data_IF_811778251320
#
_entry.id   IF_811778251320
#
_cell.length_a   1.000
_cell.length_b   1.000
_cell.length_c   1.000
_cell.angle_alpha   90.00
_cell.angle_beta   90.00
_cell.angle_gamma   90.00
#
_symmetry.space_group_name_H-M   'P 1'
#
loop_
_entity.id
_entity.type
_entity.pdbx_description
1 polymer ?
#
# COMPACT_ATOMS: atom_id res chain seq x y z
N UNK A 1 2.22 16.75 -14.93
CA UNK A 1 2.73 16.70 -13.73
C UNK A 1 3.75 16.89 -13.97
N UNK A 2 4.64 18.16 -13.41
CA UNK A 2 6.11 18.61 -13.66
C UNK A 2 6.71 18.14 -12.70
N UNK A 3 5.87 18.36 -11.12
CA UNK A 3 6.80 18.37 -9.72
C UNK A 3 5.71 17.46 -9.33
N UNK A 4 6.48 16.48 -8.32
CA UNK A 4 6.07 16.18 -7.53
C UNK A 4 6.95 15.43 -6.22
N UNK A 5 6.19 16.04 -4.81
CA UNK A 5 6.12 15.53 -3.57
C UNK A 5 6.16 13.66 -3.06
N UNK A 6 7.13 13.30 -2.42
CA UNK A 6 6.85 11.57 -2.04
C UNK A 6 6.78 11.82 -0.70
N UNK A 7 6.40 11.86 0.50
CA UNK A 7 6.23 11.44 1.60
C UNK A 7 6.08 10.16 1.69
N UNK A 8 7.79 10.00 2.18
CA UNK A 8 8.09 8.61 2.54
C UNK A 8 8.79 7.93 0.83
N UNK A 9 8.50 6.98 0.70
CA UNK A 9 8.84 6.21 -1.19
C UNK A 9 10.17 5.90 -0.90
N UNK A 10 11.41 5.16 -0.25
CA UNK A 10 11.95 4.67 0.10
C UNK A 10 12.06 3.28 -0.24
N UNK A 11 11.19 3.13 0.28
CA UNK A 11 11.50 1.29 0.30
C UNK A 11 10.43 0.78 -0.54
N UNK A 12 10.34 -0.64 -1.15
CA UNK A 12 9.22 -1.08 -2.13
C UNK A 12 8.21 -0.27 -3.12
N UNK A 13 7.18 -0.84 -3.20
CA UNK A 13 6.24 -0.18 -4.46
C UNK A 13 6.83 1.65 -4.43
N UNK A 14 7.04 1.87 -2.89
CA UNK A 14 7.20 3.90 -2.87
C UNK A 14 8.67 3.57 -3.63
N UNK A 15 9.73 3.10 -3.59
CA UNK A 15 10.67 3.43 -4.46
C UNK A 15 10.48 3.29 -6.02
N UNK A 16 9.62 1.97 -6.30
CA UNK A 16 9.16 2.08 -7.69
C UNK A 16 8.42 3.40 -8.36
N UNK A 17 8.03 3.69 -7.50
CA UNK A 17 6.90 5.63 -7.88
C UNK A 17 7.97 6.36 -7.78
N UNK A 18 8.90 6.06 -7.03
CA UNK A 18 9.92 7.27 -7.45
C UNK A 18 10.99 6.87 -8.93
N UNK A 19 11.14 5.84 -9.04
CA UNK A 19 11.49 5.88 -10.14
C UNK A 19 11.24 6.15 -11.41
N UNK A 20 9.72 5.44 -11.24
CA UNK A 20 8.34 5.74 -12.43
C UNK A 20 8.72 7.42 -13.21
N UNK A 21 8.39 8.28 -11.41
CA UNK A 21 8.46 9.47 -11.82
C UNK A 21 9.36 10.38 -12.39
N UNK A 22 10.78 9.77 -12.03
CA UNK A 22 11.60 10.13 -12.57
C UNK A 22 12.28 9.72 -14.62
N UNK A 23 11.96 8.52 -14.64
CA UNK A 23 11.85 8.27 -16.24
C UNK A 23 10.70 8.59 -17.15
N UNK A 24 9.65 9.55 -16.50
CA UNK A 24 8.88 10.46 -16.99
C UNK A 24 9.09 11.87 -16.68
N UNK A 25 10.17 12.33 -16.36
CA UNK A 25 11.00 13.22 -16.22
C UNK A 25 10.05 14.34 -15.35
N UNK A 26 9.56 14.12 -14.45
CA UNK A 26 8.95 14.52 -13.25
C UNK A 26 9.85 15.02 -12.30
N UNK A 27 10.35 16.33 -12.04
CA UNK A 27 11.45 16.73 -11.02
C UNK A 27 9.90 16.00 -9.50
N UNK A 28 11.34 15.13 -8.54
CA UNK A 28 10.58 14.68 -8.03
C UNK A 28 11.62 15.21 -6.47
N UNK A 29 10.48 15.67 -5.68
CA UNK A 29 11.41 16.26 -3.77
C UNK A 29 10.66 14.38 -3.44
N UNK A 30 11.77 13.68 -2.12
CA UNK A 30 11.23 12.84 -1.61
C UNK A 30 11.51 13.32 -0.21
N UNK A 31 10.93 13.38 0.91
CA UNK A 31 10.96 13.73 2.76
C UNK A 31 10.48 12.53 3.25
N UNK A 32 11.72 12.34 3.87
CA UNK A 32 11.67 11.13 5.16
C UNK A 32 12.25 11.54 6.15
N UNK A 33 12.52 10.71 7.32
CA UNK A 33 13.49 10.95 8.66
C UNK A 33 14.80 10.78 7.88
N UNK A 34 15.34 10.25 6.75
CA UNK A 34 16.98 10.33 6.20
C UNK A 34 16.99 9.18 7.20
N UNK A 35 16.82 8.33 7.23
CA UNK A 35 17.08 7.32 7.99
C UNK A 35 17.47 5.82 7.26
N UNK A 36 16.73 5.71 5.91
CA UNK A 36 16.73 4.18 4.83
C UNK A 36 17.76 5.13 3.80
N UNK A 37 18.41 4.84 3.32
CA UNK A 37 19.38 4.85 1.83
C UNK A 37 18.32 4.69 0.73
N UNK A 38 18.64 4.98 -0.28
CA UNK A 38 17.86 5.12 -1.51
C UNK A 38 18.94 5.00 -2.70
N UNK A 39 18.60 4.70 -3.66
CA UNK A 39 19.32 4.45 -4.87
C UNK A 39 18.85 5.40 -6.26
N UNK A 40 18.31 6.34 -5.65
CA UNK A 40 17.86 7.95 -6.87
C UNK A 40 18.76 8.59 -6.99
N UNK A 41 20.26 8.69 -7.05
CA UNK A 41 21.05 9.42 -7.25
C UNK A 41 20.85 10.52 -7.04
N UNK A 42 21.38 11.82 -8.10
CA UNK A 42 21.36 13.10 -7.75
C UNK A 42 20.18 13.88 -8.28
N UNK A 43 19.16 12.72 -9.13
CA UNK A 43 17.85 13.17 -9.88
C UNK A 43 17.13 13.83 -9.22
N UNK A 44 16.82 13.53 -7.43
CA UNK A 44 16.13 13.72 -6.39
C UNK A 44 16.18 14.59 -5.58
N UNK A 45 15.90 15.60 -5.07
CA UNK A 45 16.03 16.49 -4.08
C UNK A 45 15.36 15.59 -2.20
N UNK A 46 16.05 16.08 -1.88
CA UNK A 46 15.83 15.11 -0.51
C UNK A 46 15.50 16.17 0.72
N UNK A 47 14.12 16.13 1.16
CA UNK A 47 14.06 16.94 2.46
C UNK A 47 13.84 15.70 3.66
N UNK A 48 14.74 16.28 4.88
CA UNK A 48 14.63 15.70 6.19
C UNK A 48 13.57 16.43 6.99
N UNK A 49 12.66 15.41 7.00
CA UNK A 49 11.42 15.29 7.58
C UNK A 49 10.71 14.35 9.12
N UNK A 50 10.36 15.04 9.73
CA UNK A 50 9.49 14.61 11.22
C UNK A 50 7.94 14.53 11.11
N UNK A 51 7.19 13.84 10.45
CA UNK A 51 6.01 14.11 9.79
C UNK A 51 5.14 14.00 11.15
N UNK A 52 5.53 13.50 12.07
CA UNK A 52 4.93 13.34 13.62
C UNK A 52 4.70 15.12 14.09
N UNK A 53 5.51 16.05 13.68
CA UNK A 53 6.24 17.17 14.22
C UNK A 53 5.72 18.16 12.57
N UNK A 54 4.32 19.34 13.20
CA UNK A 54 4.24 19.43 12.30
C UNK A 54 4.94 20.88 11.78
N UNK A 55 5.91 21.58 12.40
CA UNK A 55 6.82 22.29 12.66
C UNK A 55 7.63 22.12 12.07
N UNK A 56 8.22 20.98 11.39
CA UNK A 56 9.47 19.96 10.68
C UNK A 56 8.67 20.07 9.35
N UNK A 57 7.81 19.72 9.57
CA UNK A 57 6.90 19.82 7.35
C UNK A 57 6.91 20.92 7.11
N UNK A 58 6.16 22.27 7.98
CA UNK A 58 5.75 23.57 7.42
C UNK A 58 7.50 24.42 7.35
N UNK A 59 8.46 24.15 7.66
CA UNK A 59 9.53 24.47 7.92
C UNK A 59 10.18 23.84 6.19
N UNK A 60 10.47 22.73 6.19
CA UNK A 60 10.43 21.84 5.43
C UNK A 60 10.56 22.40 3.29
N UNK A 61 8.95 23.17 3.79
CA UNK A 61 7.91 22.89 2.77
C UNK A 61 7.75 24.30 2.10
N UNK A 62 8.41 25.20 3.25
CA UNK A 62 8.81 27.14 3.20
C UNK A 62 8.62 27.21 1.86
N UNK A 63 8.42 27.95 1.13
CA UNK A 63 8.40 28.49 -0.27
C UNK A 63 8.55 27.27 -1.36
N UNK A 64 7.99 26.51 -1.05
CA UNK A 64 8.03 25.18 -1.98
C UNK A 64 6.45 25.05 -2.60
N UNK A 65 6.67 24.50 -3.82
CA UNK A 65 5.25 24.10 -4.68
C UNK A 65 5.23 22.77 -5.23
N UNK A 66 4.76 22.39 -5.82
CA UNK A 66 4.26 20.59 -5.98
C UNK A 66 3.25 20.53 -6.92
N UNK A 67 3.00 20.07 -8.37
CA UNK A 67 1.82 19.37 -9.02
C UNK A 67 1.16 18.83 -8.03
N UNK A 68 1.84 17.53 -7.54
CA UNK A 68 1.04 16.47 -6.43
C UNK A 68 1.81 16.01 -5.58
N UNK A 69 1.41 15.83 -4.79
CA UNK A 69 1.73 14.84 -3.02
C UNK A 69 1.36 13.30 -3.46
N UNK A 70 2.32 12.81 -3.08
CA UNK A 70 2.06 11.34 -2.78
C UNK A 70 2.35 11.33 -1.67
N UNK A 71 1.47 10.51 -0.59
CA UNK A 71 1.45 10.33 0.68
C UNK A 71 1.59 8.93 0.88
N UNK A 72 2.97 8.44 0.57
CA UNK A 72 2.87 6.77 0.94
C UNK A 72 3.35 6.21 2.53
N UNK A 73 3.14 7.42 3.23
CA UNK A 73 3.57 6.75 4.29
C UNK A 73 2.51 7.36 6.19
N UNK A 74 1.58 7.37 5.76
CA UNK A 74 0.34 7.92 6.17
C UNK A 74 -0.33 7.10 6.76
N UNK A 75 -0.11 6.83 8.35
CA UNK A 75 -0.84 5.98 9.12
C UNK A 75 -2.39 6.49 9.33
N UNK A 76 -2.22 7.62 9.89
CA UNK A 76 -4.01 8.18 11.33
C UNK A 76 -4.06 9.40 10.64
N UNK A 77 -5.45 9.64 11.35
CA UNK A 77 -6.12 11.00 10.81
C UNK A 77 -5.16 12.02 11.26
N UNK A 78 -4.79 12.16 12.09
CA UNK A 78 -4.00 13.18 12.95
C UNK A 78 -2.39 13.30 11.62
N UNK A 79 -1.87 12.71 11.32
CA UNK A 79 -0.69 12.55 10.60
C UNK A 79 -1.65 13.26 9.09
N UNK A 80 -2.55 12.84 8.69
CA UNK A 80 -2.97 13.22 7.14
C UNK A 80 -3.54 14.76 7.33
N UNK A 81 -4.30 15.36 8.45
CA UNK A 81 -4.20 16.57 8.95
C UNK A 81 -2.48 17.52 9.22
N UNK A 82 -1.83 17.17 9.61
CA UNK A 82 -0.45 17.50 10.10
C UNK A 82 -0.03 17.81 8.81
N UNK A 83 0.03 16.49 7.49
CA UNK A 83 0.83 17.08 6.32
C UNK A 83 -0.12 18.02 5.57
N UNK A 84 -1.45 17.16 5.20
CA UNK A 84 -2.10 18.26 4.54
C UNK A 84 -1.93 19.86 5.04
N UNK A 85 -2.21 20.40 6.19
CA UNK A 85 -2.04 21.61 6.86
C UNK A 85 -0.59 22.59 6.32
N UNK A 86 0.06 21.31 6.65
CA UNK A 86 1.25 21.94 5.90
C UNK A 86 1.95 22.72 4.60
N UNK A 87 0.92 21.67 3.60
CA UNK A 87 0.80 21.64 2.10
C UNK A 87 -0.12 22.34 1.88
N UNK A 88 -1.05 23.00 2.39
CA UNK A 88 -2.10 24.04 1.99
C UNK A 88 -1.43 25.17 1.17
N UNK A 89 -2.19 25.06 -0.03
CA UNK A 89 -1.74 26.05 -0.65
C UNK A 89 -0.62 25.92 -1.72
N UNK A 90 0.14 25.01 -1.71
CA UNK A 90 1.05 24.42 -2.12
C UNK A 90 1.48 23.36 -3.08
N UNK A 91 0.32 22.39 -3.35
CA UNK A 91 0.31 21.62 -3.76
C UNK A 91 -1.32 21.81 -4.57
N UNK A 92 -1.42 21.01 -5.92
CA UNK A 92 -2.65 21.14 -6.74
C UNK A 92 -3.36 19.63 -6.58
N UNK A 93 -2.57 18.77 -6.04
CA UNK A 93 -2.98 17.21 -6.03
C UNK A 93 -2.65 16.38 -4.88
N UNK A 94 -3.32 15.69 -4.32
CA UNK A 94 -3.19 14.94 -3.10
C UNK A 94 -3.30 13.60 -3.46
N UNK A 95 -2.47 12.86 -3.60
CA UNK A 95 -2.36 11.14 -3.40
C UNK A 95 -1.82 10.49 -2.24
N UNK A 96 -3.12 9.59 -1.74
CA UNK A 96 -3.28 9.20 -0.60
C UNK A 96 -3.25 7.99 -0.57
N UNK A 97 -1.73 6.82 -0.28
CA UNK A 97 -1.58 5.26 -0.47
C UNK A 97 -2.49 4.63 1.36
N UNK A 98 -3.95 4.41 0.88
CA UNK A 98 -4.42 3.48 1.99
C UNK A 98 -3.89 2.03 1.55
N UNK A 99 -5.40 1.55 1.94
CA UNK A 99 -5.30 0.05 2.08
C UNK A 99 -6.40 -0.78 1.93
N UNK A 100 -6.60 -1.91 1.42
CA UNK A 100 -7.82 -2.61 1.46
C UNK A 100 -8.18 -2.71 2.86
N UNK A 101 -7.54 -2.53 3.83
CA UNK A 101 -8.06 -2.87 5.20
C UNK A 101 -8.67 -1.87 5.68
N UNK A 102 -9.86 -0.86 5.09
CA UNK A 102 -10.69 -0.54 5.53
C UNK A 102 -11.72 -0.36 5.32
N UNK A 103 -12.05 -2.02 4.29
CA UNK A 103 -13.42 -3.00 4.50
C UNK A 103 -13.10 -4.12 5.25
N UNK A 104 -14.69 -4.25 6.06
CA UNK A 104 -14.67 -5.30 6.56
C UNK A 104 -14.16 -6.40 5.98
N UNK A 105 -14.18 -7.55 6.63
CA UNK A 105 -14.19 -8.82 5.22
C UNK A 105 -15.21 -9.48 4.60
N UNK A 106 -14.76 -9.76 3.62
CA UNK A 106 -16.15 -10.37 2.51
C UNK A 106 -15.31 -10.02 1.24
N UNK A 107 -16.30 -10.74 0.32
CA UNK A 107 -16.13 -11.31 -1.34
C UNK A 107 -15.81 -9.87 -2.29
N UNK A 108 -15.00 -9.14 -3.44
CA UNK A 108 -15.31 -8.11 -4.26
C UNK A 108 -16.10 -6.84 -3.69
N UNK A 109 -14.97 -6.42 -3.06
CA UNK A 109 -15.45 -4.74 -1.89
C UNK A 109 -15.31 -4.05 -2.94
N UNK A 110 -16.31 -2.84 -3.11
CA UNK A 110 -16.42 -1.96 -3.65
C UNK A 110 -15.96 -0.94 -3.38
N UNK A 111 -15.01 0.40 -3.99
CA UNK A 111 -14.94 1.61 -3.24
C UNK A 111 -15.89 2.41 -2.23
N UNK A 112 -17.38 1.88 -2.56
CA UNK A 112 -19.02 2.59 -1.90
C UNK A 112 -19.03 1.65 -0.76
N UNK A 113 -17.82 0.26 -0.47
CA UNK A 113 -18.04 -0.30 1.19
C UNK A 113 -17.81 0.59 2.32
N UNK A 114 -16.79 1.66 1.84
CA UNK A 114 -16.72 2.20 3.17
C UNK A 114 -16.67 3.90 1.99
N UNK A 115 -17.66 4.90 3.18
CA UNK A 115 -17.54 5.89 3.10
C UNK A 115 -16.63 6.91 3.57
N UNK A 116 -15.48 7.37 3.12
CA UNK A 116 -15.11 8.37 4.39
C UNK A 116 -15.50 9.61 4.66
N UNK A 117 -16.86 10.53 3.53
CA UNK A 117 -17.27 11.29 4.10
C UNK A 117 -18.06 10.95 5.54
N UNK A 118 -18.95 10.05 5.51
CA UNK A 118 -19.73 9.82 6.44
C UNK A 118 -18.97 9.67 7.72
N UNK A 119 -17.37 8.99 7.68
CA UNK A 119 -16.82 8.51 8.76
C UNK A 119 -16.00 9.79 9.51
N UNK A 120 -16.62 9.63 11.36
CA UNK A 120 -15.82 10.25 11.93
C UNK A 120 -14.46 10.25 12.48
N UNK A 121 -13.95 10.92 12.05
CA UNK A 121 -11.76 10.65 12.67
C UNK A 121 -11.87 10.52 13.44
N UNK A 122 -11.67 9.68 14.78
CA UNK A 122 -10.49 9.91 16.19
C UNK A 122 -9.07 10.12 15.79
N UNK A 123 -8.91 11.30 16.11
CA UNK A 123 -7.36 12.26 16.12
C UNK A 123 -6.48 11.42 17.43
N UNK A 124 -5.91 10.27 16.85
CA UNK A 124 -4.75 10.10 18.11
C UNK A 124 -3.49 9.74 17.59
N UNK A 125 -2.29 9.66 17.98
CA UNK A 125 -0.97 9.27 17.86
C UNK A 125 -1.23 7.92 17.30
N UNK A 126 -0.25 7.71 16.27
CA UNK A 126 0.26 6.12 15.35
C UNK A 126 0.26 4.86 17.00
N UNK A 127 0.89 5.08 17.73
CA UNK A 127 0.90 4.82 18.73
C UNK A 127 0.06 4.14 19.68
N UNK A 128 -1.46 4.82 19.47
CA UNK A 128 -2.44 4.60 20.36
C UNK A 128 -3.34 3.82 19.69
N UNK A 129 -3.03 3.47 18.06
CA UNK A 129 -3.68 2.52 17.36
C UNK A 129 -3.17 1.01 17.59
N UNK A 130 -3.85 0.09 18.60
CA UNK A 130 -3.18 -1.49 18.28
C UNK A 130 -4.15 -2.16 17.28
N UNK A 131 -3.35 -3.65 16.97
CA UNK A 131 -3.79 -4.52 16.25
C UNK A 131 -4.48 -3.90 14.88
N UNK A 132 -5.02 -4.86 13.97
CA UNK A 132 -5.74 -4.92 12.78
C UNK A 132 -7.06 -3.86 13.18
N UNK A 133 -7.86 -4.16 13.74
CA UNK A 133 -9.27 -3.12 13.88
C UNK A 133 -8.46 -1.38 14.13
N UNK A 134 -7.32 -1.44 15.18
CA UNK A 134 -6.53 0.20 15.32
C UNK A 134 -6.10 0.87 13.68
N UNK A 135 -5.67 -0.37 13.04
CA UNK A 135 -5.03 0.14 11.89
C UNK A 135 -6.10 0.44 10.97
N UNK A 136 -7.28 -0.53 10.44
CA UNK A 136 -8.26 -0.27 9.82
C UNK A 136 -8.68 1.34 10.16
N UNK A 137 -9.24 1.81 11.93
CA UNK A 137 -9.51 2.48 12.47
C UNK A 137 -9.16 3.76 11.58
N UNK A 138 -7.40 3.95 11.96
CA UNK A 138 -6.80 5.01 11.23
C UNK A 138 -6.32 5.40 10.00
N UNK A 139 -6.72 4.20 9.29
CA UNK A 139 -6.58 4.48 7.91
C UNK A 139 -7.96 5.00 7.37
N UNK A 140 -9.26 4.52 7.59
CA UNK A 140 -10.53 5.17 7.67
C UNK A 140 -10.49 6.35 8.07
N UNK A 141 -10.26 6.43 8.92
CA UNK A 141 -10.12 8.65 9.69
C UNK A 141 -8.62 9.15 8.71
N UNK A 142 -7.99 8.64 8.21
CA UNK A 142 -6.81 8.99 7.51
C UNK A 142 -7.44 9.79 5.93
N UNK A 143 -8.41 8.83 5.90
CA UNK A 143 -9.22 9.01 4.53
C UNK A 143 -10.08 10.40 4.51
N UNK A 144 -10.84 9.78 5.40
CA UNK A 144 -12.07 10.95 6.19
C UNK A 144 -11.63 11.67 5.98
N UNK A 145 -10.87 12.49 7.05
CA UNK A 145 -9.55 13.72 7.06
C UNK A 145 -9.57 14.52 5.82
N UNK A 146 -8.68 13.87 4.67
CA UNK A 146 -8.40 14.04 3.63
C UNK A 146 -9.78 14.71 2.65
N UNK A 147 -11.09 13.75 2.55
CA UNK A 147 -11.91 13.96 1.86
C UNK A 147 -12.41 14.53 2.61
N UNK A 148 -13.28 14.85 3.79
CA UNK A 148 -13.86 16.14 4.16
C UNK A 148 -13.32 17.56 4.32
N UNK A 149 -11.98 17.43 4.22
CA UNK A 149 -10.73 18.99 4.89
C UNK A 149 -9.83 19.32 3.39
N UNK A 150 -10.09 18.77 2.37
CA UNK A 150 -9.00 19.15 1.43
C UNK A 150 -9.63 19.94 0.52
N UNK A 151 -8.89 21.25 0.08
CA UNK A 151 -9.30 22.07 -0.95
C UNK A 151 -8.85 21.80 -2.63
N UNK A 152 -7.85 20.70 -2.31
CA UNK A 152 -7.61 20.04 -3.60
C UNK A 152 -8.12 18.93 -4.25
N UNK A 153 -8.32 18.48 -5.09
CA UNK A 153 -8.63 16.77 -5.85
C UNK A 153 -7.60 16.30 -5.08
N UNK A 154 -8.60 14.90 -4.48
CA UNK A 154 -7.58 13.82 -3.58
C UNK A 154 -8.18 12.40 -4.07
N UNK A 155 -6.98 11.75 -4.85
CA UNK A 155 -7.56 10.48 -4.25
C UNK A 155 -6.69 9.61 -3.63
N UNK A 156 -7.57 8.45 -3.20
CA UNK A 156 -7.32 7.28 -2.27
C UNK A 156 -6.66 6.22 -3.22
N UNK A 157 -5.56 5.86 -3.17
CA UNK A 157 -5.47 4.20 -3.33
C UNK A 157 -5.08 2.98 -2.38
N UNK A 158 -6.58 2.39 -2.86
CA UNK A 158 -6.37 1.19 -1.66
C UNK A 158 -5.87 0.21 -2.39
N UNK A 159 -4.57 -0.28 -1.97
CA UNK A 159 -4.04 -1.61 -2.72
C UNK A 159 -4.70 -2.78 -1.66
N UNK A 160 -4.35 -3.82 -2.31
CA UNK A 160 -4.73 -5.23 -1.72
C UNK A 160 -3.37 -5.41 -0.56
N UNK A 161 -2.86 -7.14 -0.95
CA UNK A 161 -1.78 -7.59 -0.63
C UNK A 161 -0.77 -7.42 -1.33
N UNK A 162 -0.16 -6.20 -1.09
CA UNK A 162 1.16 -5.98 -2.07
C UNK A 162 2.35 -6.76 -2.11
N UNK A 163 2.75 -7.58 -3.07
CA UNK A 163 3.71 -8.33 -3.08
C UNK A 163 4.85 -8.49 -4.16
N UNK A 164 5.57 -8.92 -3.99
CA UNK A 164 7.14 -8.40 -4.53
C UNK A 164 8.47 -8.91 -3.93
N UNK A 165 9.41 -9.01 -4.85
CA UNK A 165 10.82 -9.35 -4.49
C UNK A 165 11.66 -8.72 -3.51
N UNK A 166 11.00 -6.91 -3.69
CA UNK A 166 11.29 -6.14 -2.49
C UNK A 166 10.48 -5.45 -1.67
N UNK A 167 9.59 -6.75 -1.43
CA UNK A 167 9.04 -6.70 0.27
C UNK A 167 9.28 -6.68 1.56
N UNK A 168 9.44 -5.74 2.10
CA UNK A 168 10.25 -5.73 3.07
C UNK A 168 9.68 -6.37 4.56
N UNK A 169 8.11 -7.29 4.33
CA UNK A 169 7.69 -7.47 5.52
C UNK A 169 7.88 -8.87 5.53
N UNK A 170 8.62 -9.14 4.18
CA UNK A 170 8.26 -10.87 3.85
C UNK A 170 7.43 -11.83 4.07
N UNK A 171 6.29 -11.20 3.92
CA UNK A 171 4.83 -11.78 4.53
C UNK A 171 4.74 -13.24 3.14
N UNK A 172 5.44 -13.11 2.28
CA UNK A 172 5.23 -13.93 0.74
C UNK A 172 6.26 -14.85 1.02
N UNK A 173 7.58 -14.40 1.28
CA UNK A 173 8.55 -15.11 1.52
C UNK A 173 8.62 -16.16 3.03
N UNK A 174 7.91 -16.05 4.32
CA UNK A 174 7.41 -16.39 4.95
C UNK A 174 6.78 -17.86 4.92
N UNK A 175 6.09 -17.80 3.66
CA UNK A 175 5.38 -19.09 2.67
C UNK A 175 6.47 -19.93 1.95
N UNK A 176 7.07 -19.45 1.39
CA UNK A 176 8.48 -20.25 0.73
C UNK A 176 9.04 -20.88 1.46
N UNK A 177 9.98 -20.18 1.82
CA UNK A 177 10.64 -20.57 3.61
C UNK A 177 10.19 -21.65 4.32
N UNK A 178 8.70 -21.58 4.68
CA UNK A 178 8.67 -22.71 5.72
C UNK A 178 8.28 -24.03 4.15
N UNK A 179 7.91 -23.90 3.46
CA UNK A 179 7.83 -24.85 2.64
C UNK A 179 9.03 -25.62 2.36
N UNK A 180 10.50 -24.61 2.17
CA UNK A 180 11.49 -25.28 1.93
C UNK A 180 11.75 -26.00 3.02
N UNK A 181 11.29 -25.56 4.14
CA UNK A 181 12.21 -26.29 5.22
C UNK A 181 11.03 -27.15 5.71
N UNK A 182 10.16 -27.37 5.27
CA UNK A 182 8.98 -28.15 5.52
C UNK A 182 8.61 -28.66 6.96
N UNK A 183 8.49 -26.90 7.39
CA UNK A 183 8.28 -26.08 8.42
C UNK A 183 6.17 -26.64 8.29
N UNK A 184 5.67 -25.99 9.90
CA UNK A 184 4.19 -25.70 9.58
C UNK A 184 3.80 -24.99 9.45
N UNK A 185 2.83 -24.68 9.05
CA UNK A 185 2.11 -22.97 8.13
C UNK A 185 1.10 -23.00 9.11
N UNK A 186 0.41 -22.15 10.02
CA UNK A 186 -0.56 -22.05 11.10
C UNK A 186 -1.71 -21.22 10.25
N UNK A 187 -2.88 -22.23 10.07
CA UNK A 187 -3.74 -20.76 9.42
C UNK A 187 -5.20 -22.03 10.33
N UNK A 188 -5.99 -21.07 10.57
CA UNK A 188 -7.34 -21.88 11.09
C UNK A 188 -8.23 -21.98 9.81
N UNK A 189 -8.39 -21.44 8.99
CA UNK A 189 -8.98 -21.56 7.49
C UNK A 189 -8.33 -21.36 6.23
N UNK A 190 -7.49 -22.13 5.18
CA UNK A 190 -6.59 -21.64 4.54
C UNK A 190 -7.74 -21.94 3.06
N UNK A 191 -8.72 -22.29 3.21
CA UNK A 191 -9.60 -21.76 2.15
C UNK A 191 -10.06 -20.09 1.56
N UNK A 192 -9.88 -19.48 2.62
CA UNK A 192 -10.42 -18.21 2.31
C UNK A 192 -9.68 -17.46 1.48
N UNK A 193 -10.35 -16.98 0.29
CA UNK A 193 -9.62 -15.81 -0.85
C UNK A 193 -9.22 -14.80 -0.03
N UNK A 194 -8.22 -13.93 -0.87
CA UNK A 194 -7.69 -12.99 -0.62
C UNK A 194 -7.46 -12.19 -1.98
N UNK A 195 -7.13 -10.95 -2.25
CA UNK A 195 -6.50 -10.41 -3.55
C UNK A 195 -5.48 -10.25 -3.04
N UNK A 196 -4.24 -9.88 -3.91
CA UNK A 196 -3.21 -9.81 -3.95
C UNK A 196 -2.88 -8.73 -5.02
N UNK A 197 -1.48 -7.77 -5.21
CA UNK A 197 -1.64 -6.78 -6.44
C UNK A 197 0.25 -6.82 -6.08
N UNK A 198 0.50 -6.45 -7.08
CA UNK A 198 2.17 -6.74 -7.27
C UNK A 198 2.85 -5.14 -6.99
N UNK A 199 3.87 -5.14 -6.76
CA UNK A 199 4.77 -3.91 -5.72
C UNK A 199 5.16 -2.78 -7.28
N UNK A 200 4.74 -3.60 -8.79
CA UNK A 200 4.82 -2.93 -10.07
C UNK A 200 3.79 -1.91 -10.30
N UNK A 201 2.19 -3.07 -10.05
CA UNK A 201 0.91 -2.39 -10.12
C UNK A 201 0.84 -1.23 -8.92
N UNK A 202 1.40 -1.48 -8.00
CA UNK A 202 0.68 -0.52 -6.56
C UNK A 202 1.96 0.46 -7.55
N UNK A 203 3.41 0.68 -7.38
CA UNK A 203 3.61 1.82 -8.13
C UNK A 203 2.64 2.34 -9.12
N UNK A 204 2.87 1.63 -10.10
CA UNK A 204 2.41 2.14 -11.55
C UNK A 204 0.57 2.27 -11.69
N UNK A 205 0.25 2.42 -10.64
CA UNK A 205 -1.22 2.77 -10.37
C UNK A 205 -1.29 4.15 -9.72
N UNK A 206 -0.03 4.45 -8.67
CA UNK A 206 0.18 5.01 -7.98
C UNK A 206 0.10 6.39 -8.93
N UNK A 207 1.59 6.48 -9.69
CA UNK A 207 1.83 7.44 -11.42
C UNK A 207 0.95 7.26 -12.24
N UNK A 208 0.16 6.35 -12.18
CA UNK A 208 -1.52 6.96 -13.23
C UNK A 208 -2.31 7.95 -12.73
N UNK A 209 -2.65 7.68 -11.44
CA UNK A 209 -3.54 8.34 -10.83
C UNK A 209 -2.88 9.84 -10.70
N UNK A 210 -1.70 10.10 -10.23
CA UNK A 210 -1.05 11.57 -10.49
C UNK A 210 -1.26 11.88 -12.17
N UNK A 211 -0.61 11.01 -13.19
CA UNK A 211 -0.60 11.71 -14.55
C UNK A 211 -2.05 11.66 -15.26
N UNK A 212 -3.22 11.14 -14.91
CA UNK A 212 -4.62 11.26 -15.09
C UNK A 212 -5.46 12.46 -13.93
N UNK A 213 -4.77 12.53 -12.97
CA UNK A 213 -5.42 13.60 -11.69
C UNK A 213 -6.38 12.99 -11.35
N UNK A 214 -6.44 11.66 -11.32
CA UNK A 214 -7.46 10.80 -10.57
C UNK A 214 -8.25 11.52 -9.44
N UNK A 215 -9.53 11.10 -9.06
CA UNK A 215 -10.24 11.66 -7.80
C UNK A 215 -11.11 10.34 -7.25
N UNK A 216 -10.86 10.76 -6.03
CA UNK A 216 -11.74 9.81 -5.16
C UNK A 216 -11.08 8.39 -4.82
N UNK A 217 -11.80 7.67 -4.08
CA UNK A 217 -11.43 6.19 -3.69
C UNK A 217 -10.62 5.15 -5.17
N UNK A 218 -9.96 4.22 -4.99
CA UNK A 218 -9.64 3.38 -5.87
C UNK A 218 -8.82 1.84 -5.15
N UNK A 219 -9.66 1.07 -5.92
CA UNK A 219 -9.02 -0.43 -5.33
C UNK A 219 -8.18 -1.14 -6.32
N UNK A 220 -7.01 -1.21 -5.84
CA UNK A 220 -6.14 -2.13 -7.10
C UNK A 220 -5.64 -3.70 -6.31
N UNK A 221 -5.31 -4.02 -7.17
CA UNK A 221 -5.53 -5.60 -6.95
C UNK A 221 -5.07 -6.25 -8.50
N UNK A 222 -4.67 -7.20 -8.62
CA UNK A 222 -5.05 -8.38 -9.52
C UNK A 222 -6.71 -8.46 -9.91
N UNK A 223 -6.66 -9.10 -10.84
CA UNK A 223 -8.36 -9.62 -10.83
C UNK A 223 -8.70 -10.33 -10.79
N UNK A 224 -7.93 -11.46 -10.46
CA UNK A 224 -7.88 -13.23 -10.23
C UNK A 224 -7.62 -12.90 -8.15
N UNK A 225 -8.05 -13.72 -7.92
CA UNK A 225 -7.75 -14.47 -6.42
C UNK A 225 -7.29 -15.38 -6.12
N UNK A 226 -6.50 -15.48 -5.03
CA UNK A 226 -6.04 -16.99 -4.33
C UNK A 226 -6.95 -17.42 -3.00
N UNK A 227 -6.91 -18.51 -3.09
CA UNK A 227 -7.04 -18.85 -1.39
C UNK A 227 -5.38 -19.51 -1.02
N UNK A 228 -5.40 -19.59 0.17
CA UNK A 228 -3.81 -19.23 1.23
C UNK A 228 -3.32 -21.01 0.93
N UNK A 229 -4.76 -21.87 0.47
CA UNK A 229 -4.31 -23.62 0.10
C UNK A 229 -3.64 -23.51 -1.63
N UNK A 230 -4.24 -22.42 -2.21
CA UNK A 230 -3.73 -22.38 -3.44
C UNK A 230 -2.39 -21.72 -3.94
N UNK A 231 -2.00 -21.14 -3.05
CA UNK A 231 -1.00 -20.19 -2.59
C UNK A 231 0.19 -20.93 -2.52
N UNK A 232 -0.15 -21.68 -1.44
CA UNK A 232 0.65 -22.79 -0.74
C UNK A 232 1.11 -24.28 -1.88
N UNK A 233 0.08 -24.58 -2.31
CA UNK A 233 0.25 -25.67 -3.69
C UNK A 233 1.07 -25.61 -4.42
N UNK A 234 1.15 -23.98 -5.20
CA UNK A 234 2.19 -23.14 -5.64
C UNK A 234 3.26 -23.31 -5.65
N UNK A 235 3.62 -23.05 -4.44
CA UNK A 235 4.84 -23.04 -3.86
C UNK A 235 5.26 -24.85 -3.48
N UNK A 236 4.57 -26.00 -2.89
CA UNK A 236 4.82 -27.10 -3.36
C UNK A 236 5.38 -27.44 -4.57
N UNK A 237 4.71 -26.88 -5.47
CA UNK A 237 4.84 -27.27 -6.86
C UNK A 237 5.91 -26.92 -7.49
N UNK A 238 6.67 -25.57 -7.18
CA UNK A 238 7.61 -25.38 -7.42
C UNK A 238 8.91 -25.58 -6.71
N UNK A 239 8.96 -25.76 -5.14
CA UNK A 239 9.44 -26.14 -4.55
C UNK A 239 10.18 -27.88 -4.23
N UNK A 240 9.23 -28.77 -4.84
CA UNK A 240 9.07 -29.90 -5.07
C UNK A 240 9.18 -30.36 -3.71
N UNK A 241 8.22 -29.91 -2.65
CA UNK A 241 8.63 -30.28 -1.75
C UNK A 241 7.50 -30.22 -0.59
N UNK A 242 6.34 -31.37 -0.02
CA UNK A 242 5.49 -31.40 0.46
C UNK A 242 5.19 -29.92 1.50
N UNK A 243 4.15 -29.29 1.19
CA UNK A 243 3.45 -28.31 3.01
C UNK A 243 3.38 -28.71 3.89
N UNK A 244 3.40 -28.17 5.03
CA UNK A 244 3.29 -28.67 6.31
C UNK A 244 1.86 -27.63 6.78
N UNK A 245 0.27 -28.23 6.18
CA UNK A 245 -0.82 -26.73 6.97
C UNK A 245 -1.19 -27.65 8.37
N UNK A 246 -1.45 -26.69 9.01
CA UNK A 246 -1.81 -27.00 10.43
C UNK A 246 -3.27 -26.11 10.87
N UNK A 247 -3.94 -26.60 11.57
CA UNK A 247 -4.98 -25.67 12.31
C UNK A 247 -4.37 -25.12 13.43
N UNK A 248 -3.33 -25.70 14.22
CA UNK A 248 -2.89 -25.68 15.15
C UNK A 248 -2.12 -24.25 15.03
N UNK A 249 -1.91 -22.68 15.20
CA UNK A 249 -1.40 -21.85 15.04
C UNK A 249 -0.76 -21.00 16.65
N UNK A 250 0.67 -21.11 16.23
CA UNK A 250 1.40 -20.58 17.10
C UNK A 250 2.02 -19.18 16.51
N UNK A 251 3.12 -18.63 17.36
CA UNK A 251 3.70 -17.34 17.01
C UNK A 251 4.76 -17.74 15.97
N UNK A 252 4.98 -18.71 15.81
CA UNK A 252 6.30 -19.20 15.15
C UNK A 252 5.45 -19.56 14.03
N UNK A 253 4.39 -19.99 13.48
CA UNK A 253 3.51 -20.84 12.30
C UNK A 253 2.88 -19.95 12.05
N UNK A 254 1.96 -18.63 12.89
CA UNK A 254 0.91 -18.54 11.77
C UNK A 254 1.09 -17.73 10.79
N UNK A 255 0.54 -18.16 9.67
CA UNK A 255 0.81 -17.07 8.56
C UNK A 255 0.31 -15.87 8.18
N UNK A 256 0.67 -15.05 7.85
CA UNK A 256 0.32 -13.53 7.09
C UNK A 256 -0.55 -13.62 6.70
N UNK A 257 -1.37 -14.79 5.74
CA UNK A 257 -2.36 -14.59 5.39
C UNK A 257 -3.20 -15.83 5.68
N UNK A 258 -2.92 -15.84 6.86
CA UNK A 258 -4.12 -16.74 7.55
C UNK A 258 -5.63 -15.79 8.26
N UNK A 259 -6.25 -15.12 7.48
CA UNK A 259 -7.04 -14.17 7.41
C UNK A 259 -8.29 -14.92 7.92
N UNK A 260 -9.19 -14.42 8.87
CA UNK A 260 -10.74 -15.08 9.22
C UNK A 260 -11.66 -15.45 8.44
N UNK A 261 -11.57 -14.95 7.07
CA UNK A 261 -12.50 -14.57 6.26
C UNK A 261 -12.04 -14.25 4.82
N UNK A 262 -12.83 -14.58 3.71
CA UNK A 262 -12.79 -14.10 2.38
C UNK A 262 -12.05 -12.33 2.51
N UNK A 263 -11.21 -12.13 1.78
CA UNK A 263 -11.14 -10.30 1.62
C UNK A 263 -10.46 -9.77 -0.17
N UNK A 264 -11.70 -10.00 -1.16
CA UNK A 264 -11.02 -9.48 -2.31
C UNK A 264 -11.69 -8.67 -2.91
N UNK A 265 -11.42 -7.71 -3.54
CA UNK A 265 -11.71 -6.55 -4.09
C UNK A 265 -12.22 -6.81 -5.88
N UNK A 266 -13.10 -5.40 -5.54
CA UNK A 266 -13.81 -5.12 -6.80
C UNK A 266 -13.05 -3.96 -7.51
N UNK A 267 -11.70 -4.36 -8.94
CA UNK A 267 -11.19 -2.98 -9.10
C UNK A 267 -11.74 -2.86 -10.55
N UNK A 268 -13.01 -2.83 -10.92
CA UNK A 268 -13.60 -2.54 -11.97
C UNK A 268 -13.14 -0.94 -12.19
N UNK A 269 -13.72 -0.30 -10.78
CA UNK A 269 -13.33 1.27 -11.15
C UNK A 269 -11.78 1.37 -11.38
N UNK A 270 -10.95 1.02 -11.30
CA UNK A 270 -9.65 1.50 -11.57
C UNK A 270 -9.21 0.80 -12.72
N UNK A 271 -9.73 -0.02 -13.36
CA UNK A 271 -9.81 -0.51 -14.79
C UNK A 271 -9.98 0.32 -15.75
N UNK A 272 -11.44 0.86 -15.07
CA UNK A 272 -12.04 2.03 -16.17
C UNK A 272 -11.23 3.35 -16.50
N UNK A 273 -10.37 3.38 -15.59
CA UNK A 273 -9.22 4.38 -15.95
C UNK A 273 -8.54 4.21 -16.95
N UNK A 274 -8.27 3.50 -18.04
CA UNK A 274 -7.36 2.87 -18.25
C UNK A 274 -6.31 2.28 -18.57
N UNK A 275 -5.88 1.62 -16.40
CA UNK A 275 -4.84 1.31 -16.03
C UNK A 275 -5.26 -0.40 -16.51
N UNK A 276 -4.33 -1.05 -16.99
CA UNK A 276 -4.16 -2.69 -16.72
C UNK A 276 -3.37 -3.20 -15.49
N UNK A 277 -4.04 -4.22 -14.79
CA UNK A 277 -3.31 -5.06 -14.10
C UNK A 277 -2.74 -6.33 -14.59
N UNK A 278 -1.40 -6.13 -14.27
CA UNK A 278 -0.73 -7.17 -14.58
C UNK A 278 -1.47 -9.28 -14.51
N UNK A 279 -0.93 -10.29 -14.78
CA UNK A 279 -1.79 -11.49 -14.81
C UNK A 279 -1.19 -12.14 -13.27
N UNK A 280 -1.77 -12.27 -12.69
CA UNK A 280 -1.55 -12.75 -10.93
C UNK A 280 -0.69 -14.79 -11.12
N UNK A 281 -1.25 -15.01 -11.79
CA UNK A 281 -0.87 -16.60 -12.20
C UNK A 281 0.85 -15.99 -12.88
N UNK A 282 0.86 -15.70 -13.31
CA UNK A 282 2.50 -15.25 -13.79
C UNK A 282 3.31 -14.75 -13.25
N UNK A 283 2.93 -13.75 -12.48
CA UNK A 283 3.55 -12.99 -11.49
C UNK A 283 3.52 -13.95 -10.15
N UNK A 284 3.02 -14.11 -9.24
CA UNK A 284 2.91 -15.61 -8.46
C UNK A 284 4.44 -16.47 -8.95
N UNK A 285 4.05 -17.53 -9.99
CA UNK A 285 4.73 -17.95 -10.43
C UNK A 285 6.22 -17.70 -10.78
N UNK A 286 6.82 -16.04 -11.70
CA UNK A 286 7.60 -16.04 -11.21
C UNK A 286 8.57 -15.16 -10.07
N UNK A 287 7.64 -15.05 -9.59
CA UNK A 287 7.73 -14.22 -7.67
C UNK A 287 8.31 -15.73 -6.93
N UNK A 288 7.52 -16.80 -6.89
CA UNK A 288 8.00 -18.26 -6.45
C UNK A 288 9.39 -18.74 -6.79
N UNK A 289 9.81 -18.59 -8.18
CA UNK A 289 11.12 -18.87 -8.78
C UNK A 289 11.86 -17.96 -8.16
N UNK A 290 12.05 -16.88 -8.18
CA UNK A 290 12.72 -15.93 -7.83
C UNK A 290 13.36 -15.71 -5.96
N UNK A 291 12.65 -16.61 -5.28
CA UNK A 291 12.17 -16.68 -4.04
C UNK A 291 13.13 -18.36 -3.67
N UNK A 292 12.48 -18.97 -4.37
CA UNK A 292 13.68 -20.58 -4.38
C UNK A 292 15.12 -20.60 -4.13
#
# INVERSE_FOLDING_TARGET
MKTALILGGTQFFGKRLVHKLLEDGVIVTVATRGRTRDDFGDGVERLVIDREKKESMTRAFEGRQWDTVYDQSCFSPLEAKTAYEALEGKIGHYIFTSTMAVYEFGKERKETDFDPLLFDPTFKHRKEYGGMTGYQEAKRGAEAYLFQNAKVPVAVVRPALVIGTDDYTERFLFHVDKVKKEEPIGAKNDDVSFSFTSSEDAAGFLFHAGKERLTGAYNIAFEDNFSLRELIGRIESAADKPAVITGEVTKENASPYGLPGDWTLDVTKAQMTGYSFGNMNEYVESLIEKLL
#
